data_IF_001322057189
#
_entry.id   IF_001322057189
#
_cell.length_a   1.000
_cell.length_b   1.000
_cell.length_c   1.000
_cell.angle_alpha   90.00
_cell.angle_beta   90.00
_cell.angle_gamma   90.00
#
_symmetry.space_group_name_H-M   'P 1'
#
loop_
_entity.id
_entity.type
_entity.pdbx_description
1 polymer ?
#
# COMPACT_ATOMS: atom_id res chain seq x y z
N UNK A 1 16.25 30.10 10.03
CA UNK A 1 16.91 29.36 9.32
C UNK A 1 15.29 28.43 8.29
N UNK A 2 14.99 28.72 6.91
CA UNK A 2 13.64 28.41 6.64
C UNK A 2 13.71 26.77 6.29
N UNK A 3 12.73 26.06 6.93
CA UNK A 3 12.99 24.89 6.32
C UNK A 3 12.22 24.85 4.86
N UNK A 4 13.01 23.47 4.31
CA UNK A 4 12.83 23.26 3.13
C UNK A 4 11.37 22.59 2.77
N UNK A 5 10.49 23.25 2.12
CA UNK A 5 9.18 22.42 2.08
C UNK A 5 9.45 21.32 0.78
N UNK A 6 9.04 19.94 1.20
CA UNK A 6 9.68 19.15 0.38
C UNK A 6 8.63 18.58 -0.57
N UNK A 7 8.40 18.37 -1.92
CA UNK A 7 7.23 18.10 -2.72
C UNK A 7 7.29 16.58 -2.68
N UNK A 8 5.68 16.35 -2.68
CA UNK A 8 4.78 15.27 -2.56
C UNK A 8 5.46 14.15 -3.08
N UNK A 9 5.70 13.25 -2.63
CA UNK A 9 6.29 11.94 -3.39
C UNK A 9 5.43 11.33 -3.83
N UNK A 10 5.28 11.35 -5.60
CA UNK A 10 4.84 10.66 -6.46
C UNK A 10 4.44 9.22 -5.79
N UNK A 11 3.13 9.18 -6.15
CA UNK A 11 2.52 7.69 -5.72
C UNK A 11 2.10 6.78 -7.04
N UNK A 12 2.86 5.48 -7.04
CA UNK A 12 2.35 4.86 -7.79
C UNK A 12 1.66 3.82 -7.46
N UNK A 13 0.56 3.43 -8.39
CA UNK A 13 0.04 2.06 -7.80
C UNK A 13 0.39 0.98 -7.22
N UNK A 14 0.32 0.48 -6.22
CA UNK A 14 1.14 -0.44 -5.85
C UNK A 14 0.25 -2.00 -5.60
N UNK A 15 0.55 -2.99 -5.56
CA UNK A 15 -0.02 -4.34 -5.26
C UNK A 15 0.71 -4.76 -4.58
N UNK A 16 0.68 -6.06 -3.04
CA UNK A 16 0.81 -6.89 -2.42
C UNK A 16 0.47 -7.93 -2.72
N UNK A 17 1.36 -9.09 -3.09
CA UNK A 17 1.42 -10.34 -2.87
C UNK A 17 1.78 -10.88 -1.67
N UNK A 18 1.00 -11.99 -1.62
CA UNK A 18 1.38 -12.71 -0.23
C UNK A 18 0.91 -14.29 -0.44
N UNK A 19 2.01 -15.16 -0.12
CA UNK A 19 1.61 -16.96 -0.11
C UNK A 19 0.46 -16.89 1.19
N UNK A 20 -0.40 -17.78 0.50
CA UNK A 20 -1.58 -18.26 1.51
C UNK A 20 -0.72 -19.44 2.55
N UNK A 21 -1.35 -19.30 3.67
CA UNK A 21 -0.83 -20.37 5.39
C UNK A 21 -0.13 -21.15 5.10
N UNK A 22 -0.59 -21.81 3.85
CA UNK A 22 -0.91 -23.66 3.67
C UNK A 22 0.06 -23.70 2.83
N UNK A 23 1.02 -22.97 1.86
CA UNK A 23 1.70 -23.00 1.00
C UNK A 23 3.18 -22.82 1.59
N UNK A 24 4.45 -23.94 0.99
CA UNK A 24 5.37 -24.46 1.15
C UNK A 24 6.58 -22.78 0.38
N UNK A 25 5.91 -21.67 0.22
CA UNK A 25 6.79 -20.63 0.08
C UNK A 25 7.51 -20.13 1.26
N UNK A 26 8.81 -20.38 0.94
CA UNK A 26 9.60 -20.04 2.36
C UNK A 26 9.86 -18.69 2.39
N UNK A 27 9.79 -18.23 1.25
CA UNK A 27 11.10 -16.76 0.80
C UNK A 27 10.69 -15.99 -0.31
N UNK A 28 10.35 -14.63 -0.01
CA UNK A 28 10.25 -14.08 -1.07
C UNK A 28 10.75 -13.66 -2.30
N UNK A 29 12.04 -14.47 -2.82
CA UNK A 29 12.20 -14.70 -3.67
C UNK A 29 11.81 -15.91 -4.58
N UNK A 30 11.14 -16.98 -3.68
CA UNK A 30 10.65 -17.84 -4.25
C UNK A 30 9.59 -17.21 -4.56
N UNK A 31 8.47 -16.39 -3.88
CA UNK A 31 7.52 -16.16 -4.78
C UNK A 31 7.73 -15.18 -5.59
N UNK A 32 8.66 -14.21 -6.19
CA UNK A 32 8.71 -13.41 -7.02
C UNK A 32 9.82 -14.36 -8.41
N UNK A 33 10.12 -15.73 -8.15
CA UNK A 33 10.46 -16.49 -9.35
C UNK A 33 8.81 -17.46 -9.68
N UNK A 34 8.13 -17.58 -9.04
CA UNK A 34 6.93 -18.03 -9.14
C UNK A 34 6.01 -17.52 -10.29
N UNK A 35 6.06 -15.84 -9.66
CA UNK A 35 5.37 -15.32 -10.22
C UNK A 35 6.03 -14.87 -11.47
N UNK A 36 7.31 -14.44 -11.71
CA UNK A 36 7.94 -14.50 -13.27
C UNK A 36 7.62 -15.96 -14.28
N UNK A 37 7.73 -17.25 -13.68
CA UNK A 37 7.76 -18.13 -14.39
C UNK A 37 5.96 -18.38 -14.94
N UNK A 38 4.88 -17.68 -13.83
CA UNK A 38 3.82 -18.36 -15.00
C UNK A 38 2.74 -16.99 -15.32
N UNK A 39 3.23 -16.13 -14.47
CA UNK A 39 2.18 -14.91 -14.59
C UNK A 39 3.08 -13.73 -16.02
N UNK A 40 4.48 -13.67 -15.85
CA UNK A 40 5.14 -12.74 -16.12
C UNK A 40 4.74 -11.73 -16.69
N UNK A 41 4.83 -10.90 -15.68
CA UNK A 41 3.93 -9.41 -15.99
C UNK A 41 4.34 -8.75 -16.94
N UNK A 42 5.42 -9.08 -17.53
CA UNK A 42 6.04 -7.87 -18.92
C UNK A 42 5.41 -8.53 -20.06
N UNK A 43 4.59 -9.95 -20.04
CA UNK A 43 4.03 -10.35 -21.24
C UNK A 43 2.80 -9.56 -20.87
N UNK A 44 2.39 -9.49 -20.18
CA UNK A 44 1.26 -8.74 -20.09
C UNK A 44 1.10 -7.65 -20.24
N UNK A 45 1.69 -6.75 -20.75
CA UNK A 45 2.00 -5.28 -20.84
C UNK A 45 2.43 -4.38 -19.76
N UNK A 46 2.08 -5.31 -18.22
CA UNK A 46 2.53 -4.83 -16.99
C UNK A 46 4.10 -4.14 -16.89
N UNK A 47 3.89 -2.79 -16.37
CA UNK A 47 5.45 -2.13 -16.44
C UNK A 47 5.86 -1.56 -15.31
N UNK A 48 6.70 -3.03 -14.55
CA UNK A 48 6.94 -2.87 -12.57
C UNK A 48 8.33 -1.83 -12.65
N UNK A 49 7.64 -1.06 -12.03
CA UNK A 49 8.61 0.21 -11.82
C UNK A 49 9.51 -0.29 -10.55
N UNK A 50 9.13 -0.95 -9.84
CA UNK A 50 9.77 -1.45 -8.27
C UNK A 50 9.11 -2.57 -7.78
N UNK A 51 10.20 -3.66 -7.15
CA UNK A 51 9.75 -4.92 -6.36
C UNK A 51 10.74 -4.53 -5.32
N UNK A 52 9.82 -4.93 -4.45
CA UNK A 52 10.07 -4.80 -2.95
C UNK A 52 9.93 -6.17 -2.18
N UNK A 53 10.79 -6.34 -1.25
CA UNK A 53 10.07 -7.83 -0.02
C UNK A 53 9.53 -7.32 0.93
N UNK A 54 8.04 -7.83 0.93
CA UNK A 54 7.30 -7.79 2.15
C UNK A 54 7.18 -8.53 3.14
N UNK A 55 6.66 -8.08 4.24
CA UNK A 55 6.66 -9.49 5.87
C UNK A 55 5.70 -10.45 4.93
N UNK A 56 5.95 -11.82 6.02
CA UNK A 56 5.40 -13.09 5.70
C UNK A 56 5.61 -13.28 4.26
N UNK A 57 6.87 -13.23 3.68
CA UNK A 57 7.58 -13.83 2.37
C UNK A 57 6.54 -13.43 1.30
N UNK A 58 6.20 -11.90 1.67
CA UNK A 58 5.32 -11.64 0.69
C UNK A 58 6.31 -10.31 -0.40
N UNK A 59 5.48 -10.15 -1.38
CA UNK A 59 6.33 -8.99 -2.48
C UNK A 59 5.26 -7.87 -2.57
N UNK A 60 5.71 -6.95 -3.22
CA UNK A 60 5.16 -5.56 -2.93
C UNK A 60 5.75 -4.93 -4.41
N UNK A 61 4.70 -5.14 -5.04
CA UNK A 61 4.99 -4.66 -7.15
C UNK A 61 4.34 -3.36 -7.00
N UNK A 62 5.03 -2.02 -7.23
CA UNK A 62 5.00 -0.57 -8.24
C UNK A 62 4.74 -0.96 -9.53
N UNK A 63 3.41 -0.19 -10.01
CA UNK A 63 3.75 -0.59 -11.72
C UNK A 63 3.21 1.02 -12.16
N UNK A 64 2.81 1.23 -13.26
CA UNK A 64 3.27 2.57 -13.93
C UNK A 64 1.83 3.17 -13.59
N UNK A 65 0.50 2.27 -13.91
CA UNK A 65 -0.19 2.69 -14.21
C UNK A 65 -1.90 1.88 -13.22
N UNK A 66 -2.97 2.47 -12.69
CA UNK A 66 -3.94 2.22 -11.82
C UNK A 66 -4.70 0.44 -12.87
N UNK A 67 -4.49 0.56 -14.45
CA UNK A 67 -5.08 -0.46 -15.04
C UNK A 67 -4.19 -1.37 -15.40
N UNK A 68 -2.55 -1.13 -15.48
CA UNK A 68 -1.57 -2.50 -15.12
C UNK A 68 -1.65 -3.17 -13.66
N UNK A 69 -2.16 -2.29 -12.76
CA UNK A 69 -2.30 -2.85 -11.43
C UNK A 69 -3.70 -3.87 -10.99
N UNK A 70 -4.63 -3.17 -12.14
CA UNK A 70 -6.17 -4.10 -11.70
C UNK A 70 -5.98 -5.27 -12.76
N UNK A 71 -4.97 -5.24 -14.32
CA UNK A 71 -4.51 -6.69 -14.94
C UNK A 71 -3.53 -7.68 -14.07
N UNK A 72 -2.72 -7.03 -13.58
CA UNK A 72 -2.19 -7.69 -12.85
C UNK A 72 -2.31 -8.33 -11.56
N UNK A 73 -3.99 -7.93 -10.63
CA UNK A 73 -4.43 -8.36 -9.54
C UNK A 73 -5.21 -9.75 -10.06
N UNK A 74 -6.04 -9.29 -10.91
CA UNK A 74 -6.81 -10.22 -11.86
C UNK A 74 -5.89 -11.50 -12.37
N UNK A 75 -4.91 -11.20 -13.17
CA UNK A 75 -3.56 -12.31 -13.43
C UNK A 75 -3.18 -12.76 -12.30
N UNK A 76 -3.33 -12.75 -11.54
CA UNK A 76 -2.57 -13.36 -9.94
C UNK A 76 -3.92 -13.79 -9.46
N UNK A 77 -4.91 -13.52 -9.03
CA UNK A 77 -6.02 -14.24 -8.61
C UNK A 77 -6.61 -14.99 -9.28
N UNK A 78 -6.99 -15.08 -10.60
CA UNK A 78 -7.68 -15.99 -11.38
C UNK A 78 -7.29 -16.85 -12.48
N UNK A 79 -5.13 -17.06 -11.77
CA UNK A 79 -4.49 -17.76 -12.57
C UNK A 79 -4.99 -19.21 -12.14
N UNK A 80 -4.98 -20.30 -13.00
CA UNK A 80 -5.27 -21.93 -12.43
C UNK A 80 -4.82 -22.24 -11.68
N UNK A 81 -3.38 -22.35 -11.62
CA UNK A 81 -2.09 -22.91 -11.02
C UNK A 81 -2.07 -21.50 -9.28
N UNK A 82 -1.52 -20.12 -10.03
CA UNK A 82 -0.90 -19.36 -8.94
C UNK A 82 -1.66 -19.10 -7.78
N UNK A 83 -3.06 -18.97 -8.37
CA UNK A 83 -4.22 -18.65 -7.31
C UNK A 83 -3.96 -19.47 -6.03
N UNK A 84 -3.88 -20.55 -6.10
CA UNK A 84 -3.84 -21.64 -5.14
C UNK A 84 -2.67 -21.32 -3.91
N UNK A 85 -1.49 -20.80 -4.48
CA UNK A 85 -0.14 -20.52 -3.95
C UNK A 85 -0.07 -19.30 -3.41
N UNK A 86 -0.80 -18.22 -3.87
CA UNK A 86 -0.80 -16.67 -3.29
C UNK A 86 -1.95 -16.02 -3.61
N UNK A 87 -1.91 -15.05 -3.18
CA UNK A 87 -3.01 -14.24 -3.25
C UNK A 87 -2.87 -12.46 -3.46
N UNK A 88 -2.90 -11.80 -4.73
CA UNK A 88 -2.81 -10.56 -4.95
C UNK A 88 -3.80 -9.60 -4.21
N UNK A 89 -3.23 -8.72 -3.22
CA UNK A 89 -4.20 -7.20 -3.11
C UNK A 89 -3.64 -5.56 -3.10
N UNK A 90 -4.85 -4.77 -3.01
CA UNK A 90 -4.53 -3.37 -2.84
C UNK A 90 -4.00 -3.43 -1.43
N UNK A 91 -3.05 -2.36 -1.27
CA UNK A 91 -2.50 -1.83 -0.11
C UNK A 91 -4.05 -1.29 0.89
N UNK A 92 -3.98 -1.40 1.97
CA UNK A 92 -5.05 -1.12 3.07
C UNK A 92 -4.96 0.50 2.38
N UNK A 93 -6.67 1.96 2.49
CA UNK A 93 -6.24 2.78 2.85
C UNK A 93 -5.68 3.16 4.03
N UNK A 94 -4.86 3.95 3.95
CA UNK A 94 -4.32 5.18 4.82
C UNK A 94 -5.63 5.41 6.25
N UNK A 95 -5.41 4.93 7.27
CA UNK A 95 -6.64 5.31 8.11
C UNK A 95 -5.93 4.97 9.33
N UNK A 96 -4.63 6.00 9.66
CA UNK A 96 -3.64 6.25 10.85
C UNK A 96 -4.61 6.65 11.78
N UNK A 97 -4.34 6.33 13.25
CA UNK A 97 -5.02 6.37 14.64
C UNK A 97 -3.37 6.67 15.41
N UNK A 98 -3.33 7.98 15.78
CA UNK A 98 -2.72 8.37 17.02
C UNK A 98 -3.51 8.69 18.32
N UNK A 99 -2.37 7.70 18.95
CA UNK A 99 -2.65 8.08 20.98
C UNK A 99 -1.64 9.01 21.33
N UNK A 100 -1.93 10.15 21.55
CA UNK A 100 -0.94 10.87 22.62
C UNK A 100 -1.81 10.76 23.92
N UNK A 101 -0.54 10.34 24.70
CA UNK A 101 -0.55 10.62 26.20
C UNK A 101 0.28 11.67 27.02
N UNK A 102 -0.32 12.04 28.03
CA UNK A 102 0.72 13.46 28.77
C UNK A 102 0.60 14.76 28.01
N UNK A 103 -1.18 14.31 28.04
CA UNK A 103 -1.23 15.90 27.81
C UNK A 103 -1.70 16.71 28.74
N UNK A 104 -1.21 17.76 28.77
CA UNK A 104 -1.74 19.12 30.50
C UNK A 104 -3.09 19.05 29.91
N UNK A 105 -4.33 19.10 31.56
CA UNK A 105 -5.67 18.84 31.34
C UNK A 105 -5.84 20.98 30.93
N UNK A 106 -6.78 20.46 29.62
CA UNK A 106 -7.31 21.70 29.00
C UNK A 106 -8.81 21.82 30.20
N UNK A 107 -8.69 23.13 29.96
CA UNK A 107 -10.25 23.71 31.11
C UNK A 107 -11.18 23.68 29.87
N UNK A 108 -12.35 23.30 29.95
CA UNK A 108 -13.18 22.86 28.98
C UNK A 108 -13.59 21.77 28.37
N UNK A 109 -14.50 21.77 27.96
CA UNK A 109 -15.31 20.30 27.72
C UNK A 109 -14.37 19.65 26.80
N UNK A 110 -14.08 18.28 27.39
CA UNK A 110 -13.06 17.50 26.38
C UNK A 110 -13.63 17.19 24.41
N UNK A 111 -14.93 17.30 25.16
CA UNK A 111 -15.61 16.77 23.20
C UNK A 111 -15.53 18.25 22.35
N UNK A 112 -15.64 19.38 23.02
CA UNK A 112 -15.41 20.43 22.28
C UNK A 112 -14.23 20.46 21.89
N UNK A 113 -13.11 20.46 22.58
CA UNK A 113 -12.06 20.79 22.23
C UNK A 113 -11.48 20.03 21.58
N UNK A 114 -11.44 18.56 21.15
CA UNK A 114 -11.09 17.81 20.24
C UNK A 114 -11.82 17.90 19.22
N UNK A 115 -12.84 18.51 18.77
CA UNK A 115 -14.10 19.07 17.71
C UNK A 115 -13.21 20.05 17.24
N UNK A 116 -12.94 21.15 18.06
CA UNK A 116 -12.08 22.32 17.17
C UNK A 116 -10.86 22.18 17.18
N UNK A 117 -9.70 21.09 17.70
CA UNK A 117 -8.89 21.12 17.19
C UNK A 117 -8.36 19.53 15.75
N UNK A 118 -9.71 18.39 15.32
CA UNK A 118 -9.17 17.93 14.71
C UNK A 118 -9.85 18.70 13.08
N UNK A 119 -10.52 19.69 13.48
CA UNK A 119 -10.97 20.79 12.53
C UNK A 119 -9.59 21.40 12.04
N UNK A 120 -8.50 21.53 12.81
CA UNK A 120 -7.31 21.70 12.19
C UNK A 120 -6.18 21.10 11.47
N UNK A 121 -6.72 19.67 11.92
CA UNK A 121 -5.33 18.49 11.32
C UNK A 121 -6.13 18.55 9.93
N UNK A 122 -7.39 18.47 9.89
CA UNK A 122 -7.65 17.90 8.50
C UNK A 122 -7.45 19.07 7.81
N UNK A 123 -7.54 19.82 7.97
CA UNK A 123 -7.01 21.20 7.33
C UNK A 123 -5.89 21.78 6.97
N UNK A 124 -4.84 21.07 7.74
CA UNK A 124 -3.62 21.38 7.32
C UNK A 124 -3.44 19.96 6.35
N UNK A 125 -4.08 19.14 6.61
CA UNK A 125 -3.83 17.62 6.01
C UNK A 125 -4.92 17.34 4.32
N UNK A 126 -5.44 18.51 3.93
CA UNK A 126 -6.05 18.48 2.38
C UNK A 126 -4.85 18.37 1.35
N UNK A 127 -4.31 17.15 1.62
CA UNK A 127 -4.03 17.19 0.20
C UNK A 127 -4.93 17.84 -1.23
N UNK A 128 -4.23 18.54 -1.78
CA UNK A 128 -5.30 18.90 -3.06
C UNK A 128 -5.09 17.89 -3.37
N UNK A 129 -6.11 17.25 -3.91
CA UNK A 129 -5.97 16.45 -5.87
C UNK A 129 -6.51 17.52 -6.35
N UNK A 130 -5.66 17.48 -6.95
CA UNK A 130 -5.73 18.57 -8.57
C UNK A 130 -5.75 17.51 -9.45
N UNK A 131 -7.23 17.52 -10.28
CA UNK A 131 -7.68 17.08 -11.53
C UNK A 131 -6.70 16.54 -12.26
#
# INVERSE_FOLDING_TARGET
MEEPILPPKKQFPTIIVRPLANNKIRSSLELELLLENHIKPRSLGVRVLALRKALNNGVIIQVETEEMAVILLNAINDHQEVKFYCQAKRPASRNPQILIYDIEKSEGDRDEIENLSSLKFVKATAFQRVK
#
